data_IF_297687797163
#
_entry.id   IF_297687797163
#
_cell.length_a   1.000
_cell.length_b   1.000
_cell.length_c   1.000
_cell.angle_alpha   90.00
_cell.angle_beta   90.00
_cell.angle_gamma   90.00
#
_symmetry.space_group_name_H-M   'P 1'
#
loop_
_entity.id
_entity.type
_entity.pdbx_description
1 polymer ?
#
# COMPACT_ATOMS: atom_id res chain seq x y z
N UNK A 1 -10.12 -4.34 -0.74
CA UNK A 1 -8.44 -4.61 -0.32
C UNK A 1 -7.49 -3.11 -0.28
N UNK A 2 -7.36 -2.64 0.71
CA UNK A 2 -6.76 -0.99 0.87
C UNK A 2 -5.04 -1.16 0.52
N UNK A 3 -4.29 -0.29 0.04
CA UNK A 3 -2.88 -0.46 0.12
C UNK A 3 -2.78 0.85 0.21
N UNK A 4 -1.64 0.82 1.68
CA UNK A 4 -1.10 2.05 2.49
C UNK A 4 0.25 2.10 2.24
N UNK A 5 1.05 3.15 2.34
CA UNK A 5 1.72 3.24 2.13
C UNK A 5 2.35 4.08 2.93
N UNK A 6 3.46 3.80 3.88
CA UNK A 6 4.11 4.81 5.18
C UNK A 6 5.29 5.21 4.98
N UNK A 7 5.66 6.39 4.87
CA UNK A 7 7.16 6.75 4.73
C UNK A 7 7.69 6.96 6.18
N UNK A 8 8.57 6.42 6.59
CA UNK A 8 9.52 6.44 7.58
C UNK A 8 10.89 7.13 7.70
N UNK A 9 11.05 7.86 8.97
CA UNK A 9 12.10 8.56 8.94
C UNK A 9 13.03 8.49 9.92
N UNK A 10 14.22 9.13 10.22
CA UNK A 10 14.73 9.04 11.27
C UNK A 10 14.96 7.72 11.69
N UNK A 11 15.47 7.18 13.53
CA UNK A 11 15.47 5.75 14.20
C UNK A 11 14.14 5.41 14.28
N UNK A 12 13.90 4.21 13.96
CA UNK A 12 12.55 3.05 13.66
C UNK A 12 12.52 2.85 15.02
N UNK A 13 12.09 3.15 15.96
CA UNK A 13 12.34 3.25 17.73
C UNK A 13 10.79 2.90 18.46
N UNK A 14 11.00 2.32 19.23
CA UNK A 14 9.82 2.02 20.12
C UNK A 14 8.74 2.70 19.81
N UNK A 15 9.02 4.37 19.85
CA UNK A 15 8.10 5.15 19.83
C UNK A 15 7.07 5.17 18.34
N UNK A 16 8.55 5.17 17.28
CA UNK A 16 7.53 5.21 16.05
C UNK A 16 6.67 3.49 15.74
N UNK A 17 7.89 2.83 16.29
CA UNK A 17 7.13 1.37 15.77
C UNK A 17 5.65 1.09 16.57
N UNK A 18 5.34 1.73 17.87
CA UNK A 18 4.10 1.50 18.62
C UNK A 18 3.14 2.60 17.79
N UNK A 19 3.03 3.65 17.80
CA UNK A 19 2.68 4.94 16.62
C UNK A 19 1.82 3.92 15.26
N UNK A 20 2.97 3.57 14.49
CA UNK A 20 2.80 2.56 13.70
C UNK A 20 2.02 1.46 13.65
N UNK A 21 2.35 0.71 14.63
CA UNK A 21 1.54 -0.67 14.91
C UNK A 21 0.34 -0.23 15.15
N UNK A 22 -0.03 0.77 15.60
CA UNK A 22 -1.97 1.27 16.32
C UNK A 22 -2.50 1.49 15.30
N UNK A 23 -1.61 2.59 14.29
CA UNK A 23 -2.31 2.78 12.72
C UNK A 23 -2.73 1.78 12.03
N UNK A 24 -1.54 0.81 12.23
CA UNK A 24 -1.71 -0.63 11.18
C UNK A 24 -2.86 -1.31 11.63
N UNK A 25 -2.78 -1.51 12.46
CA UNK A 25 -4.35 -2.46 13.54
C UNK A 25 -5.41 -1.56 13.07
N UNK A 26 -5.99 -0.63 13.00
CA UNK A 26 -7.08 0.44 13.13
C UNK A 26 -7.40 0.14 11.37
N UNK A 27 -6.49 -0.08 10.58
CA UNK A 27 -6.34 0.01 9.00
C UNK A 27 -6.79 -1.98 8.78
N UNK A 28 -6.53 -3.00 9.83
CA UNK A 28 -6.35 -4.60 9.48
C UNK A 28 -8.12 -4.77 9.91
N UNK A 29 -8.72 -4.40 10.23
CA UNK A 29 -10.42 -4.68 10.21
C UNK A 29 -10.91 -5.03 8.59
N UNK A 30 -9.88 -4.89 7.99
CA UNK A 30 -10.09 -5.64 6.55
C UNK A 30 -8.99 -6.64 6.08
N UNK A 31 -8.94 -6.76 5.09
CA UNK A 31 -7.69 -7.17 4.30
C UNK A 31 -6.78 -5.84 3.95
N UNK A 32 -5.40 -5.79 4.02
CA UNK A 32 -5.27 -4.65 3.69
C UNK A 32 -3.36 -4.99 3.00
N UNK A 33 -3.12 -3.73 1.69
CA UNK A 33 -1.49 -4.06 2.01
C UNK A 33 -1.21 -3.20 2.76
N UNK A 34 0.38 -3.42 3.16
CA UNK A 34 1.39 -2.03 3.62
C UNK A 34 2.57 -2.00 3.17
N UNK A 35 2.72 -0.86 2.51
CA UNK A 35 3.77 -1.06 2.17
C UNK A 35 4.57 0.02 2.71
N UNK A 36 6.33 -0.25 3.61
CA UNK A 36 7.05 0.58 4.68
C UNK A 36 7.93 1.27 3.81
N UNK A 37 8.10 2.49 3.62
CA UNK A 37 9.17 3.00 3.00
C UNK A 37 10.21 3.33 3.92
N UNK A 38 11.71 2.63 4.23
CA UNK A 38 12.67 3.17 5.38
C UNK A 38 13.54 3.88 4.38
N UNK A 39 13.34 4.52 3.89
CA UNK A 39 14.96 5.48 2.34
C UNK A 39 15.34 6.51 3.59
N UNK A 40 14.43 6.96 4.43
CA UNK A 40 14.96 8.18 5.25
C UNK A 40 15.23 8.00 6.51
N UNK A 41 15.32 6.45 6.99
CA UNK A 41 15.36 5.21 8.35
C UNK A 41 16.82 5.61 8.21
N UNK A 42 17.72 5.89 9.37
CA UNK A 42 19.50 5.63 9.44
C UNK A 42 19.47 4.09 10.31
N UNK A 43 18.63 3.88 11.28
CA UNK A 43 18.47 2.89 12.01
C UNK A 43 17.24 2.40 12.36
N UNK A 44 17.37 0.87 12.72
CA UNK A 44 16.26 -0.03 13.56
C UNK A 44 16.42 -0.81 14.24
N UNK A 45 16.24 -0.10 15.83
CA UNK A 45 16.37 -0.35 17.23
C UNK A 45 15.81 -1.78 17.30
N UNK A 46 16.44 -2.73 18.38
CA UNK A 46 15.78 -4.28 18.60
C UNK A 46 14.46 -4.28 19.50
N UNK A 47 13.60 -3.09 19.97
CA UNK A 47 12.66 -2.77 19.75
C UNK A 47 12.04 -2.37 18.45
N UNK A 48 12.65 -1.39 18.20
CA UNK A 48 11.61 -1.23 16.61
C UNK A 48 11.63 -2.78 15.63
N UNK A 49 12.78 -3.66 15.83
CA UNK A 49 12.72 -5.03 14.92
C UNK A 49 11.13 -5.53 15.27
N UNK A 50 11.05 -5.74 17.16
CA UNK A 50 10.04 -6.23 17.48
C UNK A 50 8.67 -5.69 17.21
N UNK A 51 8.39 -4.79 16.73
CA UNK A 51 7.33 -4.06 16.54
C UNK A 51 7.23 -4.83 14.81
N UNK A 52 7.56 -4.64 13.98
CA UNK A 52 8.24 -5.17 12.33
C UNK A 52 7.37 -6.56 12.70
N UNK A 53 8.05 -7.35 13.63
CA UNK A 53 7.50 -8.57 13.90
C UNK A 53 5.82 -8.86 14.19
N UNK A 54 5.56 -7.87 14.85
CA UNK A 54 4.06 -7.99 15.59
C UNK A 54 3.30 -7.29 14.35
N UNK A 55 4.17 -6.66 13.20
CA UNK A 55 2.87 -6.14 12.79
C UNK A 55 3.19 -7.56 11.41
N UNK A 56 4.05 -8.22 11.30
CA UNK A 56 4.20 -8.79 10.51
C UNK A 56 3.04 -9.89 10.88
N UNK A 57 3.01 -10.10 12.10
CA UNK A 57 2.30 -11.58 13.00
C UNK A 57 0.44 -11.04 12.96
N UNK A 58 0.18 -9.54 12.89
CA UNK A 58 -0.79 -9.06 12.66
C UNK A 58 -1.70 -8.62 11.33
N UNK A 59 -0.90 -8.63 10.52
CA UNK A 59 -1.11 -9.04 8.83
C UNK A 59 -1.26 -10.59 8.93
N UNK A 60 -0.92 -11.33 8.98
CA UNK A 60 -1.35 -12.95 9.04
C UNK A 60 -2.61 -13.49 9.67
N UNK A 61 -2.68 -12.68 10.61
CA UNK A 61 -4.01 -12.94 11.89
C UNK A 61 -5.28 -12.51 10.68
N UNK A 62 -5.14 -11.23 10.16
CA UNK A 62 -5.89 -10.32 9.38
C UNK A 62 -6.17 -10.97 8.01
N UNK A 63 -5.40 -11.49 7.17
CA UNK A 63 -5.25 -11.25 6.17
C UNK A 63 -4.53 -10.80 5.04
N UNK A 64 -3.92 -9.74 5.74
CA UNK A 64 -3.74 -8.44 5.24
C UNK A 64 -2.11 -9.31 5.06
N UNK A 65 -0.97 -8.02 4.29
CA UNK A 65 0.15 -8.06 3.91
C UNK A 65 1.34 -7.03 4.27
N UNK A 66 2.73 -7.48 4.72
CA UNK A 66 3.33 -5.89 4.60
C UNK A 66 4.60 -6.41 4.19
N UNK A 67 5.17 -5.66 3.90
CA UNK A 67 6.58 -5.43 3.15
C UNK A 67 7.18 -4.37 3.51
N UNK A 68 8.12 -4.25 3.30
CA UNK A 68 9.58 -3.01 3.43
C UNK A 68 10.73 -2.70 2.22
N UNK A 69 10.66 -1.46 2.13
CA UNK A 69 12.07 -1.45 1.09
C UNK A 69 12.83 -0.50 1.92
N UNK A 70 13.97 0.00 0.96
CA UNK A 70 14.90 1.09 1.41
C UNK A 70 15.45 1.31 2.37
N UNK A 71 16.03 0.23 3.42
CA UNK A 71 16.44 -0.16 4.43
C UNK A 71 17.93 -0.12 4.37
N UNK A 72 18.54 0.61 4.75
CA UNK A 72 19.75 1.25 4.76
C UNK A 72 20.70 -0.09 5.36
N UNK A 73 20.13 -0.47 6.72
CA UNK A 73 20.97 -1.68 8.02
C UNK A 73 21.03 -3.26 7.42
N UNK A 74 21.84 -3.60 7.79
CA UNK A 74 21.54 -5.52 7.72
C UNK A 74 20.25 -5.87 8.23
N UNK A 75 19.88 -6.33 8.01
CA UNK A 75 18.65 -7.25 7.80
C UNK A 75 18.66 -8.62 8.73
N UNK A 76 18.53 -8.69 9.93
CA UNK A 76 18.80 -10.54 10.67
C UNK A 76 18.66 -11.55 9.50
N UNK A 77 18.53 -12.58 9.66
CA UNK A 77 17.92 -13.83 8.95
C UNK A 77 16.52 -13.62 9.56
N UNK A 78 16.41 -13.81 10.62
CA UNK A 78 14.94 -13.83 11.56
C UNK A 78 14.01 -12.62 11.21
N UNK A 79 14.95 -11.30 11.01
CA UNK A 79 13.86 -10.32 10.16
C UNK A 79 13.22 -10.96 9.08
N UNK A 80 13.94 -11.40 8.10
CA UNK A 80 13.60 -11.68 6.49
C UNK A 80 12.68 -12.93 6.62
N UNK A 81 12.87 -13.94 7.23
CA UNK A 81 11.69 -15.04 7.75
C UNK A 81 10.59 -14.66 8.14
N UNK A 82 10.33 -13.39 8.61
CA UNK A 82 8.83 -12.97 9.21
C UNK A 82 8.56 -11.83 8.17
N UNK A 83 9.28 -11.03 7.61
CA UNK A 83 8.58 -9.82 6.66
C UNK A 83 9.49 -10.08 5.65
N UNK A 84 9.20 -9.28 4.37
CA UNK A 84 9.82 -9.37 3.55
C UNK A 84 10.51 -7.53 3.00
N UNK A 85 11.65 -7.72 2.51
CA UNK A 85 12.00 -6.20 2.62
C UNK A 85 12.84 -6.34 1.01
N UNK A 86 12.91 -5.22 0.51
CA UNK A 86 13.39 -5.10 -0.86
C UNK A 86 14.54 -3.50 -0.59
N UNK A 87 14.88 -3.32 -2.40
CA UNK A 87 16.25 -2.53 -2.35
C UNK A 87 15.35 -1.05 -2.59
N UNK A 88 14.13 -1.23 -3.83
CA UNK A 88 13.24 -0.41 -4.61
C UNK A 88 11.73 -0.62 -4.25
N UNK A 89 11.48 0.62 -4.16
CA UNK A 89 9.84 0.57 -4.08
C UNK A 89 9.08 -0.07 -5.05
N UNK A 90 9.67 -0.33 -6.09
CA UNK A 90 8.97 -0.86 -6.90
C UNK A 90 8.61 -2.12 -7.22
N UNK A 91 9.95 -2.88 -6.47
CA UNK A 91 9.96 -4.54 -6.46
C UNK A 91 8.64 -5.00 -5.29
N UNK A 92 8.97 -4.13 -4.11
CA UNK A 92 7.96 -3.65 -2.64
C UNK A 92 6.45 -4.07 -3.15
N UNK A 93 6.18 -3.37 -3.71
CA UNK A 93 4.79 -2.92 -4.66
C UNK A 93 4.12 -4.44 -5.06
N UNK A 94 4.98 -4.33 -6.38
CA UNK A 94 4.88 -5.73 -7.15
C UNK A 94 4.67 -6.69 -6.44
N UNK A 95 5.38 -6.88 -5.11
CA UNK A 95 5.09 -8.18 -4.21
C UNK A 95 3.83 -8.10 -3.33
N UNK A 96 3.53 -6.84 -2.93
CA UNK A 96 2.53 -6.71 -2.45
C UNK A 96 1.37 -6.99 -3.20
N UNK A 97 1.54 -6.55 -4.28
CA UNK A 97 0.39 -6.72 -5.74
C UNK A 97 0.20 -7.85 -6.16
N UNK A 98 0.98 -9.08 -5.94
CA UNK A 98 0.91 -10.22 -6.31
C UNK A 98 -0.17 -11.04 -4.99
N UNK A 99 -0.72 -10.81 -3.83
CA UNK A 99 -1.46 -11.01 -3.23
C UNK A 99 -2.56 -10.31 -3.24
N UNK A 100 -3.16 -9.18 -4.43
CA UNK A 100 -4.02 -8.38 -4.68
C UNK A 100 -5.04 -9.86 -5.27
N UNK A 101 -4.41 -10.85 -5.97
CA UNK A 101 -4.90 -11.39 -6.67
C UNK A 101 -5.61 -12.64 -6.22
N UNK A 102 -6.76 -12.73 -5.70
CA UNK A 102 -7.68 -13.84 -5.13
C UNK A 102 -8.58 -14.47 -6.06
N UNK A 103 -8.06 -15.41 -6.96
CA UNK A 103 -9.42 -16.72 -7.76
C UNK A 103 -10.03 -15.73 -8.97
N UNK A 104 -10.09 -16.73 -9.94
CA UNK A 104 -9.27 -17.38 -11.13
C UNK A 104 -9.32 -17.41 -12.03
N UNK A 105 -8.97 -17.90 -13.63
CA UNK A 105 -8.23 -19.53 -13.34
C UNK A 105 -6.74 -19.44 -13.97
N UNK A 106 -6.46 -21.16 -14.30
CA UNK A 106 -5.55 -21.50 -14.49
C UNK A 106 -4.97 -21.66 -15.72
N UNK A 107 -5.67 -21.21 -17.24
CA UNK A 107 -5.35 -21.23 -18.39
C UNK A 107 -4.81 -19.43 -18.69
N UNK A 108 -3.23 -19.73 -19.04
CA UNK A 108 -2.75 -18.49 -19.73
C UNK A 108 -3.65 -18.05 -21.18
N UNK A 109 -4.36 -16.83 -21.09
CA UNK A 109 -4.28 -16.14 -22.48
C UNK A 109 -4.13 -14.58 -22.11
N UNK A 110 -3.35 -13.74 -22.83
CA UNK A 110 -2.50 -12.64 -22.54
C UNK A 110 -3.96 -11.85 -23.10
N UNK A 111 -4.46 -10.63 -22.48
CA UNK A 111 -5.73 -10.11 -22.78
C UNK A 111 -5.22 -8.78 -23.42
N UNK A 112 -5.63 -8.79 -24.68
CA UNK A 112 -5.37 -7.54 -25.57
C UNK A 112 -6.70 -6.98 -24.91
N UNK A 113 -6.29 -5.19 -25.13
CA UNK A 113 -6.91 -4.37 -24.29
C UNK A 113 -8.61 -4.35 -24.63
N UNK A 114 -9.37 -4.37 -23.76
CA UNK A 114 -11.24 -4.49 -24.16
C UNK A 114 -11.41 -3.03 -23.74
N UNK A 115 -12.34 -2.44 -24.35
CA UNK A 115 -13.17 -1.24 -24.30
C UNK A 115 -14.41 -1.15 -23.11
N UNK A 116 -14.24 -1.57 -21.99
CA UNK A 116 -14.76 -1.38 -20.86
C UNK A 116 -14.62 -0.28 -19.57
N UNK A 117 -15.27 0.42 -19.46
CA UNK A 117 -14.74 1.80 -18.96
C UNK A 117 -14.62 1.11 -17.17
N UNK A 118 -13.19 1.83 -16.82
CA UNK A 118 -12.71 1.80 -15.34
C UNK A 118 -13.45 2.90 -14.33
N UNK A 119 -13.93 2.24 -13.45
CA UNK A 119 -14.54 2.02 -12.15
C UNK A 119 -13.62 2.97 -11.30
N UNK A 120 -14.03 3.98 -10.69
CA UNK A 120 -13.21 4.73 -9.44
C UNK A 120 -14.01 5.13 -8.39
N UNK A 121 -13.37 5.43 -7.17
CA UNK A 121 -14.32 5.98 -6.03
C UNK A 121 -14.16 7.32 -6.12
N UNK A 122 -14.84 8.05 -5.84
CA UNK A 122 -14.70 9.65 -5.38
C UNK A 122 -14.11 9.78 -4.28
N UNK A 123 -12.81 10.50 -3.97
CA UNK A 123 -11.98 10.24 -2.76
C UNK A 123 -12.65 11.09 -1.80
N UNK A 124 -14.23 11.60 -1.65
CA UNK A 124 -14.33 12.68 -0.48
C UNK A 124 -15.97 11.88 -0.32
N UNK A 125 -16.71 10.80 -1.02
CA UNK A 125 -18.10 10.56 -0.43
C UNK A 125 -17.91 9.15 -0.99
N UNK A 126 -17.09 8.43 -1.75
CA UNK A 126 -16.83 7.30 -1.90
C UNK A 126 -17.28 6.51 -3.32
N UNK A 127 -18.01 7.41 -3.63
CA UNK A 127 -19.86 7.22 -4.28
C UNK A 127 -18.95 6.69 -5.54
N UNK A 128 -19.06 5.49 -6.47
CA UNK A 128 -18.91 4.97 -7.33
C UNK A 128 -18.90 5.57 -8.82
N UNK A 129 -18.00 5.78 -9.49
CA UNK A 129 -18.23 6.66 -10.61
C UNK A 129 -17.13 5.71 -11.96
N UNK A 130 -18.09 5.92 -12.68
CA UNK A 130 -17.46 5.35 -14.41
C UNK A 130 -16.82 6.39 -14.74
N UNK A 131 -15.35 6.14 -14.86
CA UNK A 131 -14.51 6.87 -16.08
C UNK A 131 -14.50 6.50 -17.10
N UNK A 132 -14.18 7.20 -18.30
CA UNK A 132 -13.61 6.79 -19.38
C UNK A 132 -12.25 7.34 -20.31
N UNK A 133 -11.76 8.39 -19.04
CA UNK A 133 -10.47 9.05 -19.49
C UNK A 133 -10.22 9.76 -18.61
N UNK A 134 -8.92 10.23 -18.66
CA UNK A 134 -7.68 10.46 -17.26
C UNK A 134 -8.01 11.82 -17.78
N UNK A 135 -7.87 12.44 -16.31
CA UNK A 135 -8.01 13.75 -16.67
C UNK A 135 -8.50 14.66 -14.41
N UNK A 136 -9.32 15.83 -14.92
CA UNK A 136 -9.94 16.25 -13.75
C UNK A 136 -11.20 15.74 -14.07
N UNK A 137 -11.91 15.23 -13.08
CA UNK A 137 -13.33 14.54 -12.80
C UNK A 137 -13.65 15.37 -11.93
N UNK A 138 -15.38 15.69 -12.19
CA UNK A 138 -16.21 16.21 -10.83
C UNK A 138 -17.42 15.04 -10.45
N UNK A 139 -17.18 14.93 -8.87
CA UNK A 139 -18.14 14.26 -8.46
C UNK A 139 -19.86 14.45 -8.56
N UNK A 140 -20.84 13.68 -9.47
CA UNK A 140 -22.16 14.35 -9.26
C UNK A 140 -22.87 13.77 -8.15
N UNK A 141 -22.07 13.96 -6.97
CA UNK A 141 -23.02 13.32 -5.72
C UNK A 141 -22.49 14.73 -4.50
N UNK A 142 -21.44 14.58 -4.56
CA UNK A 142 -20.32 15.98 -3.79
C UNK A 142 -20.25 16.57 -4.55
N UNK A 143 -20.03 17.11 -5.53
CA UNK A 143 -19.31 17.71 -6.30
C UNK A 143 -17.63 18.43 -6.50
N UNK A 144 -17.10 17.37 -5.49
CA UNK A 144 -16.15 17.20 -5.27
C UNK A 144 -15.02 17.23 -6.53
N UNK A 145 -14.06 18.02 -6.89
CA UNK A 145 -13.20 18.17 -8.07
C UNK A 145 -11.84 17.12 -7.83
N UNK A 146 -11.69 16.24 -8.97
CA UNK A 146 -10.21 15.57 -8.52
C UNK A 146 -9.84 15.10 -10.04
N UNK A 147 -8.78 14.74 -9.74
CA UNK A 147 -8.04 13.91 -10.76
C UNK A 147 -7.75 12.80 -11.13
N UNK A 148 -8.25 11.85 -12.56
CA UNK A 148 -7.82 10.42 -12.06
C UNK A 148 -7.03 10.05 -13.18
N UNK A 149 -5.90 9.39 -12.77
CA UNK A 149 -4.63 9.31 -14.17
C UNK A 149 -4.82 7.97 -14.74
N UNK A 150 -4.49 7.21 -15.50
CA UNK A 150 -4.61 6.55 -16.96
C UNK A 150 -5.03 4.49 -16.13
N UNK A 151 -4.49 4.96 -14.67
CA UNK A 151 -3.89 3.81 -13.44
C UNK A 151 -5.64 3.51 -13.14
N UNK A 152 -6.41 4.54 -13.18
CA UNK A 152 -7.75 4.84 -12.00
C UNK A 152 -7.16 5.15 -11.20
N UNK A 153 -6.18 5.81 -10.64
CA UNK A 153 -6.06 6.82 -9.37
C UNK A 153 -6.53 7.68 -9.09
N UNK A 154 -7.20 8.14 -7.80
CA UNK A 154 -7.73 9.32 -8.00
C UNK A 154 -7.09 10.46 -6.77
N UNK A 155 -6.53 11.70 -7.19
CA UNK A 155 -5.68 12.69 -6.57
C UNK A 155 -6.92 13.49 -6.23
N UNK A 156 -6.97 14.15 -5.44
CA UNK A 156 -7.89 15.28 -4.21
C UNK A 156 -6.92 16.74 -4.53
N UNK A 157 -5.18 16.78 -4.72
CA UNK A 157 -4.66 17.71 -4.67
C UNK A 157 -4.50 18.17 -6.56
N UNK A 158 -4.83 19.33 -6.38
CA UNK A 158 -4.42 19.77 -7.71
C UNK A 158 -3.20 19.87 -8.41
N UNK A 159 -3.17 19.43 -10.08
CA UNK A 159 -1.90 19.86 -10.07
C UNK A 159 -0.69 19.92 -9.67
N UNK A 160 0.32 19.09 -9.71
CA UNK A 160 1.77 19.67 -9.62
C UNK A 160 1.88 19.09 -11.02
N UNK A 161 2.66 20.52 -11.87
CA UNK A 161 3.44 20.55 -13.08
C UNK A 161 4.36 19.56 -13.67
#
# INVERSE_FOLDING_TARGET
MKSLLFRLAGIFSAEIGSELYLKLKEETHSPSLFCLDFTEVSEVTEVGWEFLRKMAERCKETGSKVAGFGLKTQISEEARSQMSFFQEESECILFLESFYLGEAPANEQIPTPSAEGKTIHCPECQTLLRFKQMGDHLCPKCQTKFFVNLKGWVSTYERLL
#
